data_IF_035854609336
#
_entry.id   IF_035854609336
#
_cell.length_a   1.000
_cell.length_b   1.000
_cell.length_c   1.000
_cell.angle_alpha   90.00
_cell.angle_beta   90.00
_cell.angle_gamma   90.00
#
_symmetry.space_group_name_H-M   'P 1'
#
loop_
_entity.id
_entity.type
_entity.pdbx_description
1 polymer ?
#
# COMPACT_ATOMS: atom_id res chain seq x y z
N UNK A 1 -11.64 -21.26 8.91
CA UNK A 1 -11.57 -20.36 7.77
C UNK A 1 -11.46 -18.86 7.52
N UNK A 2 -10.72 -18.02 7.41
CA UNK A 2 -10.11 -16.32 7.27
C UNK A 2 -11.03 -16.40 6.06
N UNK A 3 -12.06 -15.59 6.22
CA UNK A 3 -13.45 -15.41 5.44
C UNK A 3 -13.23 -14.20 4.99
N UNK A 4 -12.36 -13.43 5.61
CA UNK A 4 -11.84 -11.46 4.95
C UNK A 4 -10.55 -11.57 4.10
N UNK A 5 -11.93 -10.95 2.93
CA UNK A 5 -10.47 -11.13 1.35
C UNK A 5 -9.92 -9.54 1.88
N UNK A 6 -9.82 -8.75 2.70
CA UNK A 6 -8.97 -7.16 2.85
C UNK A 6 -7.97 -7.99 3.69
N UNK A 7 -7.77 -8.73 4.55
CA UNK A 7 -7.18 -9.60 5.20
C UNK A 7 -6.06 -10.28 4.09
N UNK A 8 -6.38 -11.33 3.26
CA UNK A 8 -5.71 -11.82 2.00
C UNK A 8 -5.16 -11.05 1.28
N UNK A 9 -5.37 -9.82 0.76
CA UNK A 9 -4.71 -9.06 -0.04
C UNK A 9 -3.99 -8.18 0.57
N UNK A 10 -3.90 -7.82 1.55
CA UNK A 10 -2.62 -7.40 2.67
C UNK A 10 -1.64 -8.65 3.13
N UNK A 11 -2.00 -9.96 3.39
CA UNK A 11 -1.01 -10.83 3.29
C UNK A 11 -0.18 -11.43 2.52
N UNK A 12 -1.06 -11.45 1.32
CA UNK A 12 0.37 -11.38 -0.34
C UNK A 12 0.55 -9.97 -0.72
N UNK A 13 0.36 -9.03 0.00
CA UNK A 13 1.11 -8.14 -0.67
C UNK A 13 2.64 -8.09 0.50
N UNK A 14 2.56 -8.55 1.56
CA UNK A 14 3.78 -8.49 2.88
C UNK A 14 4.17 -9.79 2.44
N UNK A 15 3.26 -10.55 2.04
CA UNK A 15 4.68 -11.69 1.84
C UNK A 15 5.59 -11.84 0.39
N UNK A 16 4.91 -10.81 -0.47
CA UNK A 16 6.02 -10.18 -1.30
C UNK A 16 7.03 -9.29 -1.25
N UNK A 17 6.55 -8.24 -0.04
CA UNK A 17 7.91 -7.88 0.09
C UNK A 17 8.88 -8.40 1.40
N UNK A 18 8.42 -9.33 1.99
CA UNK A 18 9.01 -10.36 2.65
C UNK A 18 10.03 -10.82 1.94
N UNK A 19 8.89 -11.73 0.84
CA UNK A 19 9.93 -12.48 -0.30
C UNK A 19 11.39 -11.89 -0.81
N UNK A 20 10.95 -10.71 -1.16
CA UNK A 20 12.15 -9.90 -1.75
C UNK A 20 13.11 -9.62 -0.75
N UNK A 21 12.51 -8.88 0.80
CA UNK A 21 13.69 -8.66 1.76
C UNK A 21 14.13 -10.56 2.35
N UNK A 22 13.40 -11.00 1.90
CA UNK A 22 14.56 -12.47 2.25
C UNK A 22 15.67 -12.97 1.94
N UNK A 23 15.20 -12.41 0.49
CA UNK A 23 16.75 -12.94 -0.66
C UNK A 23 17.92 -12.25 -0.51
N UNK A 24 17.30 -10.67 -0.03
CA UNK A 24 18.09 -10.03 0.35
C UNK A 24 19.23 -9.98 1.88
N UNK A 25 18.00 -10.37 2.71
CA UNK A 25 18.72 -10.79 4.22
C UNK A 25 19.41 -12.30 4.00
N UNK A 26 19.88 -12.99 3.07
CA UNK A 26 19.98 -13.83 2.75
C UNK A 26 21.24 -13.53 2.08
N UNK A 27 21.37 -12.68 0.73
CA UNK A 27 22.65 -11.74 0.79
C UNK A 27 23.42 -11.32 1.51
N UNK A 28 22.82 -10.19 2.44
CA UNK A 28 23.66 -9.60 3.45
C UNK A 28 24.76 -10.38 4.49
N UNK A 29 23.82 -11.64 5.23
CA UNK A 29 24.30 -12.56 5.57
C UNK A 29 25.69 -13.28 4.76
N UNK A 30 25.22 -13.55 3.96
CA UNK A 30 26.14 -13.78 2.67
C UNK A 30 27.75 -13.53 2.45
N UNK A 31 27.89 -12.56 2.59
CA UNK A 31 28.73 -11.38 1.83
C UNK A 31 29.40 -11.22 3.14
N UNK A 32 30.92 -12.06 3.11
CA UNK A 32 32.07 -11.45 3.85
C UNK A 32 32.63 -10.60 3.02
N UNK A 33 32.05 -9.36 2.90
CA UNK A 33 32.25 -7.90 2.46
C UNK A 33 32.45 -6.68 2.76
N UNK A 34 33.12 -5.94 2.63
CA UNK A 34 33.70 -4.98 2.96
C UNK A 34 32.38 -3.68 3.41
N UNK A 35 32.25 -2.47 4.25
CA UNK A 35 31.31 -1.48 4.62
C UNK A 35 30.64 -0.95 2.94
N UNK A 36 31.61 -0.70 2.28
CA UNK A 36 30.96 -0.11 0.59
C UNK A 36 30.33 -1.72 0.24
N UNK A 37 30.28 -2.56 0.48
CA UNK A 37 29.51 -3.51 -0.45
C UNK A 37 28.31 -3.48 -0.11
N UNK A 38 28.10 -3.53 1.82
CA UNK A 38 26.47 -3.41 2.31
C UNK A 38 25.95 -2.13 1.80
N UNK A 39 26.53 -1.01 1.84
CA UNK A 39 25.75 0.30 1.15
C UNK A 39 25.23 0.08 -0.32
N UNK A 40 26.36 -0.73 -1.05
CA UNK A 40 25.56 -0.54 -2.57
C UNK A 40 24.35 -1.62 -2.71
N UNK A 41 24.41 -2.65 -2.07
CA UNK A 41 23.59 -3.51 -1.41
C UNK A 41 21.90 -2.99 -1.07
N UNK A 42 22.09 -2.18 0.18
CA UNK A 42 21.23 -1.25 0.89
C UNK A 42 20.15 -0.02 -0.40
N UNK A 43 21.04 0.28 -1.18
CA UNK A 43 20.90 1.19 -2.21
C UNK A 43 19.67 0.21 -3.54
N UNK A 44 20.31 -0.70 -3.78
CA UNK A 44 19.64 -1.83 -4.35
C UNK A 44 18.32 -2.18 -3.74
N UNK A 45 18.06 -2.23 -3.03
CA UNK A 45 17.17 -2.67 -2.32
C UNK A 45 15.67 -2.00 -2.91
N UNK A 46 16.34 -0.23 -1.71
CA UNK A 46 15.51 0.91 -2.24
C UNK A 46 15.51 0.67 -3.73
N UNK A 47 16.30 0.84 -4.65
CA UNK A 47 16.09 0.98 -5.91
C UNK A 47 15.13 -0.41 -6.91
N UNK A 48 15.41 -1.60 -6.42
CA UNK A 48 14.42 -2.65 -6.43
C UNK A 48 13.03 -2.31 -5.85
N UNK A 49 12.77 -1.94 -4.79
CA UNK A 49 11.00 -1.96 -4.60
C UNK A 49 10.68 -0.60 -5.14
N UNK A 50 11.42 0.46 -5.71
CA UNK A 50 10.72 1.83 -6.43
C UNK A 50 10.41 1.25 -7.48
N UNK A 51 11.50 0.37 -8.41
CA UNK A 51 11.38 -0.51 -9.86
C UNK A 51 9.96 -1.33 -9.95
N UNK A 52 9.82 -2.08 -8.82
CA UNK A 52 8.54 -2.92 -8.60
C UNK A 52 7.40 -2.17 -8.14
N UNK A 53 7.69 -0.43 -7.99
CA UNK A 53 6.24 0.13 -7.87
C UNK A 53 6.02 0.59 -9.30
N UNK A 54 4.89 -0.37 -9.81
CA UNK A 54 4.45 -0.23 -11.22
C UNK A 54 3.30 -1.18 -11.24
N UNK A 55 2.25 -1.00 -12.03
CA UNK A 55 1.36 -1.69 -12.51
C UNK A 55 1.56 -3.09 -13.00
N UNK A 56 2.61 -3.40 -13.62
CA UNK A 56 2.87 -4.78 -13.66
C UNK A 56 3.09 -5.68 -12.71
N UNK A 57 4.21 -5.58 -11.96
CA UNK A 57 4.56 -5.99 -10.79
C UNK A 57 3.70 -6.47 -9.95
N UNK A 58 2.11 -5.12 -9.70
CA UNK A 58 1.47 -5.56 -8.65
C UNK A 58 0.48 -6.24 -9.69
N UNK A 59 0.45 -6.46 -11.04
CA UNK A 59 -0.55 -7.92 -11.71
C UNK A 59 -0.04 -8.92 -11.61
N UNK A 60 1.07 -9.21 -11.51
CA UNK A 60 1.06 -10.44 -11.16
C UNK A 60 1.12 -10.67 -9.41
N UNK A 61 1.29 -9.99 -8.44
CA UNK A 61 0.61 -10.45 -7.08
C UNK A 61 -0.82 -10.11 -7.07
N UNK A 62 -1.78 -9.80 -7.58
CA UNK A 62 -3.41 -9.74 -7.80
C UNK A 62 -3.74 -11.09 -8.85
N UNK A 63 -2.49 -11.16 -9.79
CA UNK A 63 -3.36 -12.72 -10.04
C UNK A 63 -2.76 -13.78 -9.54
N UNK A 64 -2.06 -13.77 -8.22
CA UNK A 64 -1.74 -14.87 -7.21
C UNK A 64 -2.87 -14.77 -6.40
N UNK A 65 -3.35 -13.76 -5.92
CA UNK A 65 -4.68 -13.18 -4.83
C UNK A 65 -6.07 -13.53 -5.74
N UNK A 66 -6.49 -13.67 -6.82
CA UNK A 66 -7.39 -13.76 -7.12
C UNK A 66 -7.41 -15.37 -7.47
N UNK A 67 -6.37 -16.28 -8.04
CA UNK A 67 -6.25 -17.67 -7.93
C UNK A 67 -6.53 -18.32 -6.50
N UNK A 68 -5.84 -18.11 -5.62
CA UNK A 68 -6.13 -18.20 -4.02
C UNK A 68 -7.28 -17.70 -3.96
N UNK A 69 -7.92 -16.89 -4.25
CA UNK A 69 -9.44 -16.77 -3.66
C UNK A 69 -10.47 -17.01 -4.48
N UNK A 70 -10.53 -17.42 -6.30
CA UNK A 70 -11.11 -18.85 -6.46
C UNK A 70 -10.66 -20.27 -5.64
N UNK A 71 -9.61 -20.93 -5.72
CA UNK A 71 -9.66 -22.05 -5.03
C UNK A 71 -10.28 -21.82 -3.46
N UNK A 72 -10.56 -20.51 -2.89
CA UNK A 72 -10.87 -21.03 -1.19
C UNK A 72 -11.68 -20.52 -1.46
N UNK A 73 -13.25 -19.67 -2.35
CA UNK A 73 -14.09 -19.31 -2.54
C UNK A 73 -14.23 -17.98 -1.54
N UNK A 74 -13.31 -17.23 -1.51
CA UNK A 74 -12.87 -15.90 -0.63
C UNK A 74 -13.93 -15.05 -1.66
N UNK A 75 -14.57 -14.10 -1.07
CA UNK A 75 -15.17 -13.00 -1.34
C UNK A 75 -14.08 -11.54 -0.99
N UNK A 76 -14.04 -11.03 -2.09
CA UNK A 76 -13.24 -9.65 -2.07
C UNK A 76 -14.58 -8.57 -2.01
N UNK A 77 -14.96 -8.20 -0.53
CA UNK A 77 -16.06 -7.40 0.00
C UNK A 77 -14.69 -5.50 -0.05
N UNK A 78 -15.24 -5.18 -0.95
CA UNK A 78 -14.34 -3.60 -1.15
C UNK A 78 -14.77 -3.16 0.02
N UNK A 79 -13.78 -2.43 0.81
CA UNK A 79 -14.83 -1.79 1.60
C UNK A 79 -16.29 -0.60 1.08
N UNK A 80 -17.32 -0.57 1.28
CA UNK A 80 -17.69 -0.05 0.90
C UNK A 80 -17.84 2.10 1.25
N UNK A 81 -16.65 2.49 0.66
CA UNK A 81 -16.04 3.62 1.35
C UNK A 81 -17.09 4.77 1.78
N UNK A 82 -18.50 4.60 1.55
CA UNK A 82 -19.30 5.85 1.61
C UNK A 82 -20.06 5.74 2.89
N UNK A 83 -20.75 4.67 3.35
CA UNK A 83 -21.31 4.12 4.55
C UNK A 83 -21.17 3.84 5.63
N UNK A 84 -19.76 3.31 5.82
CA UNK A 84 -19.42 3.28 7.43
C UNK A 84 -17.98 3.43 8.02
N UNK A 85 -17.07 4.54 6.96
CA UNK A 85 -15.94 5.17 7.40
C UNK A 85 -16.24 6.57 8.01
N UNK A 86 -17.82 7.08 7.90
CA UNK A 86 -17.72 8.52 8.04
C UNK A 86 -17.95 8.76 10.07
N UNK A 87 -17.31 8.21 10.65
CA UNK A 87 -17.30 8.76 11.86
C UNK A 87 -18.03 10.36 12.39
N UNK A 88 -17.58 11.53 10.76
CA UNK A 88 -18.07 12.18 11.45
C UNK A 88 -19.19 12.58 10.72
N UNK A 89 -20.48 12.59 11.57
CA UNK A 89 -21.47 13.64 10.97
C UNK A 89 -20.97 14.93 10.82
N UNK A 90 -20.77 15.58 9.57
CA UNK A 90 -21.03 16.84 9.33
C UNK A 90 -21.96 17.55 9.15
N UNK A 91 -22.02 17.70 10.97
CA UNK A 91 -23.15 19.25 10.79
C UNK A 91 -21.97 19.84 10.91
N UNK A 92 -23.26 20.80 10.21
CA UNK A 92 -22.60 22.66 10.50
C UNK A 92 -22.75 23.23 11.83
N UNK A 93 -21.86 23.86 12.10
CA UNK A 93 -21.77 24.29 13.49
C UNK A 93 -23.15 25.46 13.65
N UNK A 94 -24.16 25.31 14.30
CA UNK A 94 -25.77 26.28 14.72
C UNK A 94 -24.85 27.87 14.72
N UNK A 95 -23.62 28.14 15.12
CA UNK A 95 -23.13 29.38 14.92
C UNK A 95 -22.74 30.42 13.83
N UNK A 96 -22.89 29.49 12.41
CA UNK A 96 -23.02 29.90 11.30
C UNK A 96 -24.17 29.80 9.99
N UNK A 97 -25.48 29.02 10.71
CA UNK A 97 -26.34 29.24 10.26
C UNK A 97 -27.19 30.35 9.08
N UNK A 98 -26.78 31.71 9.79
CA UNK A 98 -27.08 33.19 9.35
C UNK A 98 -25.93 33.93 8.67
N UNK A 99 -24.67 33.09 8.33
CA UNK A 99 -23.94 33.63 7.42
C UNK A 99 -23.72 32.91 5.64
N UNK A 100 -23.36 33.85 4.94
CA UNK A 100 -23.07 33.41 3.32
C UNK A 100 -21.89 32.95 3.23
N UNK A 101 -21.88 31.40 3.34
CA UNK A 101 -20.27 31.25 2.87
C UNK A 101 -20.57 31.08 1.45
N UNK A 102 -19.31 31.76 1.06
CA UNK A 102 -18.84 31.93 -0.57
C UNK A 102 -17.85 31.27 -1.07
N UNK A 103 -17.15 29.77 0.19
CA UNK A 103 -16.55 29.83 -0.32
C UNK A 103 -16.55 28.22 0.27
N UNK A 104 -17.16 26.86 -0.25
CA UNK A 104 -16.85 25.70 0.39
C UNK A 104 -15.42 25.77 0.30
N UNK A 105 -14.38 25.28 0.96
CA UNK A 105 -13.35 24.51 1.15
C UNK A 105 -13.36 23.33 1.98
N UNK A 106 -14.03 22.46 1.11
CA UNK A 106 -14.10 21.33 2.24
C UNK A 106 -15.59 20.46 1.42
N UNK A 107 -16.34 20.88 0.44
CA UNK A 107 -16.79 19.93 -0.38
C UNK A 107 -15.73 18.75 -0.80
N UNK A 108 -15.74 17.60 0.04
CA UNK A 108 -15.40 16.54 -0.50
C UNK A 108 -16.09 16.48 -2.01
N UNK A 109 -14.74 16.81 -3.13
CA UNK A 109 -15.62 16.43 -4.57
C UNK A 109 -16.59 14.88 -4.71
N UNK A 110 -18.12 15.01 -4.45
CA UNK A 110 -18.78 14.18 -4.49
C UNK A 110 -18.84 13.12 -5.86
N UNK A 111 -17.14 12.39 -5.35
CA UNK A 111 -17.05 11.87 -6.95
C UNK A 111 -15.32 11.08 -6.87
N UNK A 112 -15.21 10.27 -5.60
CA UNK A 112 -14.64 9.21 -5.73
C UNK A 112 -15.70 8.43 -6.96
N UNK A 113 -14.97 8.75 -7.76
CA UNK A 113 -15.66 7.78 -8.92
C UNK A 113 -15.38 6.57 -8.25
N UNK A 114 -16.97 5.37 -8.30
CA UNK A 114 -16.60 4.05 -8.22
C UNK A 114 -15.60 3.53 -9.04
N UNK A 115 -14.07 3.11 -8.32
CA UNK A 115 -13.30 2.35 -8.85
C UNK A 115 -13.96 0.68 -8.74
N UNK A 116 -14.75 0.87 -10.34
CA UNK A 116 -15.53 -0.28 -10.89
C UNK A 116 -14.23 -1.96 -10.52
N UNK A 117 -13.40 -1.47 -10.60
CA UNK A 117 -12.06 -2.30 -10.19
C UNK A 117 -11.24 -2.49 -8.95
N UNK A 118 -12.03 -3.42 -8.45
CA UNK A 118 -11.19 -3.96 -7.16
C UNK A 118 -10.10 -3.65 -6.97
N UNK A 119 -9.19 -4.12 -8.21
CA UNK A 119 -8.08 -4.61 -8.58
C UNK A 119 -6.99 -2.96 -8.41
N UNK A 120 -7.78 -2.00 -9.47
CA UNK A 120 -7.25 -0.40 -9.23
C UNK A 120 -7.40 -0.22 -7.65
N UNK A 121 -8.58 -0.35 -6.72
CA UNK A 121 -8.49 -0.19 -5.25
C UNK A 121 -7.27 -0.78 -4.75
N UNK A 122 -7.27 -2.14 -4.37
CA UNK A 122 -6.39 -2.50 -3.85
C UNK A 122 -5.13 -2.35 -4.08
N UNK A 123 -4.45 -1.83 -5.51
CA UNK A 123 -3.32 -1.16 -5.92
C UNK A 123 -2.79 0.07 -5.25
N UNK A 124 -3.96 1.10 -5.15
CA UNK A 124 -3.52 2.52 -4.46
C UNK A 124 -3.66 2.34 -3.45
N UNK A 125 -4.81 1.70 -2.85
CA UNK A 125 -4.84 1.51 -1.49
C UNK A 125 -4.10 0.52 -0.17
N UNK A 126 -3.51 -0.24 -0.90
CA UNK A 126 -2.81 -1.39 -0.36
C UNK A 126 -1.40 -1.68 -0.35
N UNK A 127 -1.19 -1.91 -1.91
CA UNK A 127 0.46 -1.82 -2.96
C UNK A 127 1.34 -0.46 -2.76
N UNK A 128 0.87 0.22 -3.36
CA UNK A 128 1.44 1.38 -3.25
C UNK A 128 1.79 2.16 -1.92
N UNK A 129 1.01 1.83 -1.01
CA UNK A 129 1.22 2.41 0.73
C UNK A 129 2.19 1.11 1.17
N UNK A 130 1.82 0.23 1.21
CA UNK A 130 3.08 -0.89 1.62
C UNK A 130 4.55 -0.36 1.15
N UNK A 131 4.33 -0.55 -0.06
CA UNK A 131 5.75 -0.48 -0.97
C UNK A 131 6.59 0.72 -0.83
N UNK A 132 5.71 2.07 -0.77
CA UNK A 132 6.40 3.19 -0.36
C UNK A 132 7.02 3.42 1.20
N UNK A 133 6.24 2.88 1.89
CA UNK A 133 6.21 2.64 3.44
C UNK A 133 7.30 2.07 3.69
N UNK A 134 7.96 0.85 3.08
CA UNK A 134 9.28 0.02 3.10
C UNK A 134 10.24 1.07 1.99
N UNK A 135 10.53 1.82 1.21
CA UNK A 135 11.22 2.61 0.50
C UNK A 135 11.58 3.30 1.50
N UNK A 136 10.55 4.41 2.60
CA UNK A 136 10.40 5.33 2.98
C UNK A 136 11.38 5.00 4.13
N UNK A 137 11.15 4.06 4.79
CA UNK A 137 11.85 3.10 6.30
C UNK A 137 12.90 2.51 5.88
N UNK A 138 13.15 1.96 4.85
CA UNK A 138 14.94 2.44 4.50
C UNK A 138 15.86 3.14 4.14
N UNK A 139 15.38 3.86 3.16
CA UNK A 139 16.18 5.23 3.29
C UNK A 139 16.29 6.23 4.50
N UNK A 140 15.25 6.26 4.95
CA UNK A 140 15.16 6.82 6.87
C UNK A 140 16.07 6.32 7.73
N UNK A 141 16.50 4.81 7.81
CA UNK A 141 17.08 3.90 8.13
C UNK A 141 18.45 3.86 8.52
N UNK A 142 19.12 4.21 6.82
CA UNK A 142 20.46 4.41 6.18
C UNK A 142 20.48 5.01 4.99
N UNK A 143 20.80 6.66 5.55
CA UNK A 143 20.87 7.55 4.88
C UNK A 143 22.33 7.48 4.20
N UNK A 144 22.28 8.60 3.06
CA UNK A 144 23.33 8.07 2.34
C UNK A 144 24.73 8.58 2.76
N UNK A 145 24.42 9.58 4.20
CA UNK A 145 25.25 9.83 5.05
C UNK A 145 25.95 8.97 6.07
N UNK A 146 24.88 7.82 6.27
CA UNK A 146 25.40 7.22 7.49
C UNK A 146 25.79 5.71 7.24
N UNK A 147 26.08 5.34 5.52
CA UNK A 147 27.17 4.53 5.04
C UNK A 147 28.24 4.38 3.74
#
# INVERSE_FOLDING_TARGET
MIQNGSFIVHLYIINYVLGITNILSNKLQNTIGALGGTACLINGIANTFENRRNSDSYSDVWNDIVTFSLENNIDFKMPSTIATLSKRKTQEPAALTDFHVATTTGADDGGIQYEDNAKEYWKKHAFYPVIDSFVVNIKHRFPSESL
#
